data_IF_365074074671
#
_entry.id   IF_365074074671
#
_cell.length_a   1.000
_cell.length_b   1.000
_cell.length_c   1.000
_cell.angle_alpha   90.00
_cell.angle_beta   90.00
_cell.angle_gamma   90.00
#
_symmetry.space_group_name_H-M   'P 1'
#
loop_
_entity.id
_entity.type
_entity.pdbx_description
1 polymer ?
#
# COMPACT_ATOMS: atom_id res chain seq x y z
N UNK A 1 -8.10 14.54 -2.13
CA UNK A 1 -8.88 13.96 -2.62
C UNK A 1 -8.22 12.56 -3.06
N UNK A 2 -8.20 11.30 -2.71
CA UNK A 2 -7.52 10.07 -3.01
C UNK A 2 -7.48 9.92 -4.64
N UNK A 3 -6.50 9.01 -4.51
CA UNK A 3 -5.98 8.17 -6.35
C UNK A 3 -6.22 7.09 -6.07
N UNK A 4 -7.10 6.26 -6.84
CA UNK A 4 -7.13 4.93 -6.86
C UNK A 4 -5.48 4.18 -7.90
N UNK A 5 -5.83 3.19 -7.62
CA UNK A 5 -4.57 2.52 -7.98
C UNK A 5 -4.39 1.21 -7.91
N UNK A 6 -3.45 0.21 -8.76
CA UNK A 6 -3.94 -1.48 -8.46
C UNK A 6 -2.35 -1.34 -8.47
N UNK A 7 -2.44 -2.54 -7.32
CA UNK A 7 -1.08 -3.23 -7.27
C UNK A 7 -1.13 -4.81 -7.80
N UNK A 8 -0.21 -5.28 -8.32
CA UNK A 8 0.28 -6.34 -8.72
C UNK A 8 0.84 -7.34 -8.27
N UNK A 9 0.76 -8.37 -7.49
CA UNK A 9 1.17 -9.32 -6.73
C UNK A 9 1.62 -10.05 -6.87
N UNK A 10 2.24 -10.48 -7.87
CA UNK A 10 2.23 -11.71 -8.68
C UNK A 10 1.17 -12.24 -9.53
N UNK A 11 0.10 -12.88 -9.43
CA UNK A 11 -1.34 -13.26 -10.40
C UNK A 11 -2.21 -12.62 -9.60
N UNK A 12 -2.07 -12.17 -8.11
CA UNK A 12 -3.39 -11.27 -7.46
C UNK A 12 -3.48 -9.98 -7.76
N UNK A 13 -4.49 -9.27 -8.34
CA UNK A 13 -4.90 -7.86 -8.43
C UNK A 13 -5.10 -7.21 -7.26
N UNK A 14 -4.74 -6.20 -6.50
CA UNK A 14 -5.22 -5.57 -5.50
C UNK A 14 -5.86 -4.37 -6.02
N UNK A 15 -7.10 -3.48 -6.03
CA UNK A 15 -7.51 -1.89 -6.13
C UNK A 15 -7.28 -1.31 -4.51
N UNK A 16 -6.31 -0.14 -4.91
CA UNK A 16 -6.16 0.75 -3.33
C UNK A 16 -6.54 2.35 -3.66
N UNK A 17 -7.10 2.94 -2.35
CA UNK A 17 -7.12 4.50 -2.35
C UNK A 17 -5.58 4.80 -2.19
N UNK A 18 -5.05 5.62 -2.25
CA UNK A 18 -3.93 6.12 -1.78
C UNK A 18 -4.77 7.74 -1.48
N UNK A 19 -4.18 8.09 -0.21
CA UNK A 19 -4.94 9.03 0.69
C UNK A 19 -4.51 10.35 0.22
N UNK A 20 -4.49 11.74 0.64
CA UNK A 20 -3.94 12.73 0.51
C UNK A 20 -2.71 13.25 1.11
N UNK A 21 -2.12 12.60 1.69
CA UNK A 21 -0.59 12.34 2.36
C UNK A 21 0.44 13.28 1.86
N UNK A 22 1.39 13.94 1.96
CA UNK A 22 2.52 13.72 1.41
C UNK A 22 2.91 12.94 0.30
N UNK A 23 3.07 11.87 1.54
CA UNK A 23 3.92 10.54 1.03
C UNK A 23 3.53 10.07 0.03
N UNK A 24 1.71 9.57 -0.31
CA UNK A 24 0.96 9.00 -0.78
C UNK A 24 1.31 10.01 -2.26
N UNK A 25 1.11 11.49 -2.20
CA UNK A 25 1.30 11.82 -3.63
C UNK A 25 2.49 11.73 -4.26
N UNK A 26 3.60 11.77 -3.32
CA UNK A 26 4.58 11.70 -3.94
C UNK A 26 4.71 10.47 -4.99
N UNK A 27 4.43 9.19 -4.10
CA UNK A 27 3.82 7.83 -4.54
C UNK A 27 3.32 8.23 -6.09
N UNK A 28 2.32 8.89 -5.82
CA UNK A 28 1.71 8.72 -6.82
C UNK A 28 2.09 9.33 -8.62
N UNK A 29 2.98 10.42 -7.84
CA UNK A 29 3.68 10.90 -9.15
C UNK A 29 4.80 9.95 -9.55
N UNK A 30 5.11 9.10 -9.04
CA UNK A 30 6.10 8.03 -9.25
C UNK A 30 5.31 6.89 -10.37
N UNK A 31 4.56 6.62 -10.56
CA UNK A 31 3.59 5.44 -11.01
C UNK A 31 4.21 5.57 -12.53
N UNK A 32 4.22 4.31 -13.14
CA UNK A 32 4.01 2.84 -12.90
C UNK A 32 5.86 2.60 -11.49
N UNK A 33 5.25 1.84 -10.92
CA UNK A 33 6.77 1.46 -9.66
C UNK A 33 6.70 0.43 -9.65
N UNK A 34 8.00 -0.74 -9.56
CA UNK A 34 8.27 -2.00 -9.51
C UNK A 34 8.57 -2.18 -8.14
N UNK A 35 8.52 -2.87 -7.41
CA UNK A 35 9.54 -3.38 -6.10
C UNK A 35 9.21 -5.13 -6.24
N UNK A 36 10.06 -5.60 -5.28
CA UNK A 36 10.57 -7.03 -4.73
C UNK A 36 9.72 -6.78 -3.34
N UNK A 37 8.27 -7.55 -2.86
CA UNK A 37 7.73 -7.88 -1.81
C UNK A 37 7.49 -9.14 -1.02
N UNK A 38 7.58 -9.42 0.06
CA UNK A 38 7.47 -10.66 0.57
C UNK A 38 6.60 -10.54 1.62
N UNK A 39 5.79 -11.72 1.27
CA UNK A 39 4.40 -11.82 2.01
C UNK A 39 4.68 -12.48 3.48
N UNK A 40 4.39 -12.04 4.67
CA UNK A 40 4.11 -12.83 5.86
C UNK A 40 2.65 -13.45 6.11
N UNK A 41 2.49 -13.72 7.58
CA UNK A 41 1.16 -14.07 7.69
C UNK A 41 0.36 -12.47 8.51
N UNK A 42 1.12 -11.46 8.10
CA UNK A 42 0.27 -10.50 8.62
C UNK A 42 0.24 -9.23 7.39
N UNK A 43 0.86 -9.17 6.47
CA UNK A 43 0.79 -8.22 5.50
C UNK A 43 2.04 -9.04 4.33
N UNK A 44 2.53 -7.58 3.31
CA UNK A 44 3.37 -7.83 1.88
C UNK A 44 4.08 -6.77 2.27
N UNK A 45 5.27 -7.03 2.34
CA UNK A 45 6.29 -5.75 2.51
C UNK A 45 7.51 -5.58 1.86
N UNK A 46 7.77 -4.34 1.38
CA UNK A 46 8.97 -4.52 0.07
C UNK A 46 9.71 -3.45 0.30
N UNK A 47 11.20 -3.15 0.11
CA UNK A 47 12.10 -1.50 0.36
C UNK A 47 11.25 -0.77 -1.10
N UNK A 48 11.15 0.31 -0.95
CA UNK A 48 10.87 0.95 -2.13
C UNK A 48 12.13 1.82 -2.57
N UNK A 49 12.07 1.76 -4.11
CA UNK A 49 13.58 2.03 -4.72
C UNK A 49 13.50 4.12 -4.36
N UNK A 50 13.26 4.08 -3.94
CA UNK A 50 12.78 5.51 -3.64
C UNK A 50 12.61 6.13 -1.97
N UNK A 51 12.59 7.18 -1.41
CA UNK A 51 12.15 8.32 -0.06
C UNK A 51 11.06 9.24 -0.71
N UNK A 52 9.88 8.89 0.63
CA UNK A 52 8.62 9.61 0.25
C UNK A 52 8.55 10.70 1.27
N UNK A 53 8.40 11.56 1.35
CA UNK A 53 8.46 12.68 2.49
C UNK A 53 7.50 12.20 3.60
N UNK A 54 7.63 11.61 4.83
CA UNK A 54 7.40 11.75 5.80
C UNK A 54 7.14 12.51 6.99
N UNK A 55 5.38 13.18 6.97
CA UNK A 55 5.05 14.27 7.98
C UNK A 55 5.51 13.58 9.55
N UNK A 56 5.90 14.00 9.86
CA UNK A 56 6.13 13.59 11.62
C UNK A 56 4.87 13.15 12.39
N UNK A 57 4.09 14.53 11.95
CA UNK A 57 2.75 14.73 12.80
C UNK A 57 1.56 13.69 12.32
N UNK A 58 2.15 12.59 11.03
CA UNK A 58 0.85 11.98 10.56
C UNK A 58 1.25 10.42 10.91
N UNK A 59 3.03 10.61 11.59
CA UNK A 59 3.19 9.20 11.91
C UNK A 59 2.48 8.35 12.94
N UNK A 60 2.31 7.21 13.31
CA UNK A 60 1.82 6.57 14.00
C UNK A 60 2.05 5.17 14.25
N UNK A 61 1.50 4.61 15.57
CA UNK A 61 1.97 3.16 15.45
C UNK A 61 0.44 2.32 15.25
N UNK A 62 0.85 0.75 14.95
CA UNK A 62 -0.23 -0.12 14.35
C UNK A 62 -0.92 0.22 13.04
N UNK A 63 -1.58 -0.66 12.42
CA UNK A 63 -2.36 -0.26 11.18
C UNK A 63 -3.73 -1.30 11.47
N UNK A 64 -4.37 -0.72 10.45
CA UNK A 64 -5.76 -1.40 10.46
C UNK A 64 -5.57 -2.34 9.32
N UNK A 65 -6.59 -3.42 9.23
CA UNK A 65 -6.54 -4.74 8.19
C UNK A 65 -6.58 -3.61 7.13
N UNK A 66 -5.91 -3.97 5.71
CA UNK A 66 -6.44 -3.16 4.38
C UNK A 66 -5.21 -2.11 4.33
N UNK A 67 -4.47 -1.48 5.38
CA UNK A 67 -4.18 -0.90 5.46
C UNK A 67 -2.90 -0.38 4.44
N UNK A 68 -2.99 0.44 3.48
CA UNK A 68 -1.16 0.88 2.83
C UNK A 68 -0.35 1.66 3.43
N UNK A 69 0.95 1.57 4.13
CA UNK A 69 1.97 1.86 5.03
C UNK A 69 2.95 1.99 4.46
N UNK A 70 3.53 3.06 4.64
CA UNK A 70 5.08 3.53 4.59
C UNK A 70 5.56 3.66 5.80
N UNK A 71 6.99 2.82 6.15
CA UNK A 71 7.46 2.72 7.24
C UNK A 71 8.85 4.32 6.71
N UNK A 72 8.68 4.80 7.68
CA UNK A 72 9.65 6.34 7.07
C UNK A 72 10.95 6.41 7.62
N UNK A 73 12.02 5.55 8.32
CA UNK A 73 12.54 4.94 9.22
C UNK A 73 13.32 3.88 8.01
N UNK A 74 12.68 3.25 7.72
CA UNK A 74 13.16 2.06 6.89
C UNK A 74 12.94 1.73 5.52
N UNK A 75 12.01 2.82 4.94
CA UNK A 75 11.59 3.21 3.57
C UNK A 75 10.74 1.63 2.83
N UNK A 76 9.95 0.88 3.54
CA UNK A 76 9.28 0.03 3.05
C UNK A 76 7.72 0.55 3.31
N UNK A 77 7.41 -0.18 2.26
CA UNK A 77 5.98 -0.44 2.16
C UNK A 77 5.03 -1.40 2.47
N UNK A 78 4.56 -1.09 3.01
CA UNK A 78 3.48 -2.57 3.19
C UNK A 78 1.93 -2.63 2.98
N UNK A 79 1.68 -3.79 2.66
CA UNK A 79 -0.15 -3.70 2.53
C UNK A 79 -0.24 -4.89 3.65
N UNK A 80 -1.15 -4.37 4.91
CA UNK A 80 -1.50 -5.41 5.71
C UNK A 80 -2.77 -5.72 5.62
N UNK A 81 -3.13 -7.14 6.14
CA UNK A 81 -3.90 -7.61 6.11
C UNK A 81 -4.74 -8.67 7.12
N UNK A 82 -3.69 -8.52 8.25
CA UNK A 82 -4.14 -9.25 9.05
C UNK A 82 -3.44 -8.62 10.53
N UNK A 83 -3.99 -9.47 11.68
CA UNK A 83 -3.37 -9.09 13.27
C UNK A 83 -3.37 -7.41 13.38
N UNK A 84 -4.41 -6.74 13.01
CA UNK A 84 -4.20 -5.12 13.46
C UNK A 84 -4.45 -4.76 14.86
N UNK A 85 -4.63 -6.07 15.72
CA UNK A 85 -4.75 -5.62 17.04
C UNK A 85 -3.78 -5.56 17.72
N UNK A 86 -2.64 -6.38 17.53
CA UNK A 86 -1.53 -6.69 18.08
C UNK A 86 -0.35 -5.20 17.11
N UNK A 87 -0.74 -4.99 16.44
CA UNK A 87 -0.10 -4.37 15.18
C UNK A 87 0.66 -3.00 16.13
N UNK A 88 0.38 -2.31 17.14
CA UNK A 88 1.11 -1.62 18.00
C UNK A 88 2.82 -1.80 18.30
N UNK A 89 3.00 -2.98 18.53
CA UNK A 89 4.38 -3.50 18.87
C UNK A 89 4.84 -3.57 17.48
N UNK A 90 4.66 -3.15 16.30
CA UNK A 90 5.83 -2.82 15.25
C UNK A 90 6.14 -1.45 14.54
N UNK A 91 7.02 -1.48 14.27
CA UNK A 91 7.41 -0.04 13.95
C UNK A 91 6.27 1.12 13.69
N UNK A 92 7.29 2.47 13.30
CA UNK A 92 6.34 3.10 13.31
C UNK A 92 5.77 3.33 11.49
N UNK A 93 4.36 3.68 11.51
CA UNK A 93 3.66 3.46 9.88
C UNK A 93 3.28 4.94 9.73
N UNK A 94 3.26 5.05 8.73
CA UNK A 94 2.02 6.39 7.85
C UNK A 94 1.09 5.97 6.83
N UNK A 95 0.28 5.55 7.00
CA UNK A 95 -0.82 5.20 6.19
C UNK A 95 -0.96 6.33 5.37
N UNK A 96 -0.87 5.78 4.29
CA UNK A 96 -0.86 6.33 2.56
C UNK A 96 -1.75 5.74 1.56
N UNK A 97 -3.02 4.64 2.63
CA UNK A 97 -3.92 4.27 1.69
C UNK A 97 -4.76 3.02 1.99
N UNK A 98 -5.67 2.76 1.54
CA UNK A 98 -6.15 1.43 1.89
C UNK A 98 -6.72 0.76 0.40
N UNK A 99 -7.04 -0.90 0.95
CA UNK A 99 -7.10 -1.72 0.28
C UNK A 99 -8.58 -1.22 -0.01
N UNK A 100 -8.73 -1.28 -1.14
CA UNK A 100 -10.48 -1.58 -1.77
C UNK A 100 -10.82 -3.30 -2.33
N UNK A 101 -11.73 -3.62 -1.26
CA UNK A 101 -11.73 -5.12 -1.71
C UNK A 101 -11.61 -6.12 -0.91
N UNK A 102 -11.94 -7.18 -1.19
CA UNK A 102 -11.74 -8.70 -0.14
C UNK A 102 -9.85 -8.62 0.25
N UNK A 103 -9.45 -9.10 1.28
CA UNK A 103 -8.19 -8.86 1.75
C UNK A 103 -7.92 -10.99 1.67
N UNK A 104 -8.72 -11.63 1.60
CA UNK A 104 -8.62 -13.22 1.14
C UNK A 104 -7.37 -13.57 0.03
N UNK A 105 -7.68 -13.03 -0.92
CA UNK A 105 -6.63 -12.98 -2.30
C UNK A 105 -5.30 -12.57 -1.45
N UNK A 106 -5.14 -11.89 -0.90
CA UNK A 106 -3.68 -11.12 -0.07
C UNK A 106 -3.14 -12.18 0.95
N UNK A 107 -4.24 -12.68 1.81
CA UNK A 107 -3.59 -13.95 2.92
C UNK A 107 -3.26 -14.97 1.97
N UNK A 108 -3.32 -15.36 1.22
CA UNK A 108 -2.66 -16.60 0.09
C UNK A 108 -1.66 -16.24 -0.11
N UNK A 109 -1.36 -15.33 -0.44
CA UNK A 109 0.49 -14.87 -0.86
C UNK A 109 1.51 -15.77 -0.27
N UNK A 110 2.12 -15.73 -0.38
CA UNK A 110 3.69 -16.21 0.22
C UNK A 110 4.92 -15.85 -0.66
N UNK A 111 5.90 -16.48 0.34
CA UNK A 111 7.34 -15.52 -0.31
C UNK A 111 7.82 -14.53 -1.43
N UNK A 112 8.72 -14.08 -2.01
CA UNK A 112 8.69 -13.30 -2.33
C UNK A 112 8.03 -13.03 -3.70
N UNK A 113 7.50 -11.90 -4.28
CA UNK A 113 6.47 -11.30 -5.16
C UNK A 113 7.39 -9.65 -5.87
N UNK A 114 7.03 -10.40 -7.28
CA UNK A 114 7.39 -9.17 -8.24
C UNK A 114 6.09 -8.09 -7.83
N UNK A 115 6.18 -6.74 -6.93
CA UNK A 115 5.34 -5.87 -7.42
C UNK A 115 5.21 -4.90 -8.32
N UNK A 116 3.93 -4.49 -8.66
CA UNK A 116 3.45 -3.37 -9.99
C UNK A 116 2.53 -2.79 -9.22
N UNK A 117 2.93 -1.18 -9.52
CA UNK A 117 1.91 -0.27 -8.86
C UNK A 117 1.64 0.73 -9.90
N UNK A 118 0.36 0.55 -10.02
CA UNK A 118 0.06 1.44 -11.45
C UNK A 118 -1.25 2.35 -11.45
N UNK A 119 -1.13 3.59 -11.65
CA UNK A 119 -2.34 4.10 -11.12
C UNK A 119 -3.50 3.54 -12.04
N UNK A 120 -4.37 3.20 -11.43
CA UNK A 120 -5.99 2.66 -12.21
C UNK A 120 -6.62 3.72 -12.98
N UNK A 121 -6.19 3.37 -14.31
CA UNK A 121 -6.30 4.01 -15.30
C UNK A 121 -8.32 3.21 -15.86
N UNK A 122 -8.98 2.06 -14.68
CA UNK A 122 -10.12 2.33 -14.95
C UNK A 122 -11.18 3.15 -14.35
N UNK A 123 -11.79 3.51 -14.84
CA UNK A 123 -12.71 4.78 -14.79
C UNK A 123 -14.36 4.77 -14.67
N UNK A 124 -15.41 5.62 -13.64
CA UNK A 124 -16.58 5.01 -13.86
C UNK A 124 -16.81 6.20 -15.53
N UNK A 125 -17.18 5.23 -16.27
CA UNK A 125 -17.29 5.81 -17.86
C UNK A 125 -18.55 7.14 -17.40
N UNK A 126 -18.76 8.13 -17.38
CA UNK A 126 -19.73 9.02 -17.21
C UNK A 126 -20.63 8.63 -18.58
N UNK A 127 -22.01 8.38 -18.64
CA UNK A 127 -22.79 7.54 -19.13
C UNK A 127 -23.10 9.29 -19.94
N UNK A 128 -22.97 9.70 -20.19
CA UNK A 128 -23.13 10.45 -21.01
C UNK A 128 -22.21 10.25 -22.28
N UNK A 129 -21.41 9.79 -21.72
CA UNK A 129 -21.29 9.53 -23.34
C UNK A 129 -21.56 8.90 -24.34
#
# INVERSE_FOLDING_TARGET
MGRRIVVRLGDVIVRAMLNDTPAARALAERLPLTLRMCASTVGCCGALPLSLPADPALVHRGWADGDLNYNPTGGWLAIFFDDERNSMRYGDQLTIGRVEGPLEPLRALEGRLDALIETDERRVIPETD
#
